data_IF_585275989120
#
_entry.id   IF_585275989120
#
_cell.length_a   1.000
_cell.length_b   1.000
_cell.length_c   1.000
_cell.angle_alpha   90.00
_cell.angle_beta   90.00
_cell.angle_gamma   90.00
#
_symmetry.space_group_name_H-M   'P 1'
#
loop_
_entity.id
_entity.type
_entity.pdbx_description
1 polymer ?
#
# COMPACT_ATOMS: atom_id res chain seq x y z
N UNK A 1 -27.16 -24.96 -14.61
CA UNK A 1 -28.01 -23.45 -14.16
C UNK A 1 -28.27 -23.47 -12.82
N UNK A 2 -28.90 -23.99 -12.04
CA UNK A 2 -29.24 -23.72 -10.50
C UNK A 2 -28.47 -24.10 -9.89
N UNK A 3 -27.60 -24.87 -9.47
CA UNK A 3 -26.25 -24.67 -8.73
C UNK A 3 -25.22 -23.88 -8.77
N UNK A 4 -24.97 -22.99 -10.60
CA UNK A 4 -24.14 -22.06 -10.26
C UNK A 4 -25.21 -20.89 -9.75
N UNK A 5 -26.64 -20.71 -9.72
CA UNK A 5 -26.87 -19.56 -9.07
C UNK A 5 -27.24 -19.71 -7.57
N UNK A 6 -26.99 -21.28 -7.23
CA UNK A 6 -27.36 -21.04 -5.34
C UNK A 6 -25.68 -20.71 -5.30
N UNK A 7 -24.47 -21.11 -5.98
CA UNK A 7 -23.46 -20.38 -5.52
C UNK A 7 -22.76 -19.41 -5.35
N UNK A 8 -23.44 -18.46 -6.32
CA UNK A 8 -23.44 -17.14 -6.43
C UNK A 8 -24.28 -16.41 -5.19
N UNK A 9 -25.43 -16.60 -5.29
CA UNK A 9 -26.22 -16.42 -4.20
C UNK A 9 -25.54 -16.29 -2.51
N UNK A 10 -24.75 -17.63 -2.04
CA UNK A 10 -24.59 -17.62 -1.09
C UNK A 10 -23.13 -17.09 -1.41
N UNK A 11 -22.25 -16.63 -2.26
CA UNK A 11 -20.50 -15.78 -2.27
C UNK A 11 -21.31 -14.40 -2.10
N UNK A 12 -22.58 -13.97 -2.16
CA UNK A 12 -22.75 -12.73 -1.83
C UNK A 12 -23.49 -12.81 -0.62
N UNK A 13 -23.93 -13.68 0.28
CA UNK A 13 -24.33 -13.60 1.42
C UNK A 13 -23.24 -13.55 2.26
N UNK A 14 -22.23 -14.20 2.04
CA UNK A 14 -20.76 -14.50 2.76
C UNK A 14 -20.38 -12.72 2.94
N UNK A 15 -20.44 -12.41 1.58
CA UNK A 15 -19.53 -11.35 1.10
C UNK A 15 -20.58 -9.83 2.19
N UNK A 16 -21.61 -10.11 2.44
CA UNK A 16 -22.21 -9.36 3.36
C UNK A 16 -22.08 -9.64 5.02
N UNK A 17 -21.74 -10.74 5.67
CA UNK A 17 -21.58 -11.18 6.58
C UNK A 17 -20.50 -10.76 6.60
N UNK A 18 -19.19 -11.11 6.20
CA UNK A 18 -17.60 -9.99 5.85
C UNK A 18 -18.03 -8.74 6.28
N UNK A 19 -18.84 -8.29 5.24
CA UNK A 19 -18.99 -6.54 5.75
C UNK A 19 -19.46 -5.98 7.16
N UNK A 20 -20.45 -7.15 7.61
CA UNK A 20 -20.59 -6.51 9.11
C UNK A 20 -20.03 -7.44 10.21
N UNK A 21 -18.70 -7.84 9.68
CA UNK A 21 -17.61 -8.25 10.47
C UNK A 21 -18.51 -9.49 11.56
N UNK A 22 -19.27 -10.67 10.71
CA UNK A 22 -19.36 -12.14 11.38
C UNK A 22 -18.56 -12.87 10.65
N UNK A 23 -17.25 -12.71 10.35
CA UNK A 23 -15.96 -13.58 9.92
C UNK A 23 -16.54 -15.17 9.97
N UNK A 24 -16.77 -15.81 11.16
CA UNK A 24 -16.89 -17.24 11.05
C UNK A 24 -18.13 -17.63 10.76
N UNK A 25 -19.15 -16.45 10.20
CA UNK A 25 -20.32 -16.95 9.72
C UNK A 25 -20.37 -16.85 7.94
N UNK A 26 -19.59 -16.26 7.92
CA UNK A 26 -19.03 -15.99 6.21
C UNK A 26 -18.14 -17.08 5.98
N UNK A 27 -16.85 -17.31 6.85
CA UNK A 27 -15.96 -18.64 6.65
C UNK A 27 -16.79 -19.69 6.72
N UNK A 28 -18.19 -19.84 7.52
CA UNK A 28 -19.18 -21.54 7.45
C UNK A 28 -19.38 -21.73 6.11
N UNK A 29 -20.06 -20.45 5.40
CA UNK A 29 -20.57 -20.22 4.43
C UNK A 29 -19.66 -20.80 3.33
N UNK A 30 -18.27 -20.03 3.03
CA UNK A 30 -17.46 -20.49 1.90
C UNK A 30 -17.54 -22.06 2.19
N UNK A 31 -17.29 -22.54 3.44
CA UNK A 31 -17.21 -23.90 3.52
C UNK A 31 -18.30 -25.25 3.23
N UNK A 32 -19.49 -24.55 3.41
CA UNK A 32 -20.22 -25.44 2.83
C UNK A 32 -20.77 -25.29 1.15
N UNK A 33 -20.11 -24.11 0.36
CA UNK A 33 -19.55 -24.04 -0.69
C UNK A 33 -18.51 -24.91 -1.30
N UNK A 34 -17.31 -25.17 -0.49
CA UNK A 34 -16.30 -25.95 -0.52
C UNK A 34 -16.55 -27.41 -0.73
N UNK A 35 -17.43 -27.76 0.55
CA UNK A 35 -18.00 -29.30 0.50
C UNK A 35 -18.51 -29.57 -0.82
N UNK A 36 -19.20 -28.84 -1.67
CA UNK A 36 -20.21 -29.21 -2.82
C UNK A 36 -19.16 -29.19 -3.88
N UNK A 37 -17.89 -27.76 -3.97
CA UNK A 37 -17.06 -28.29 -4.92
C UNK A 37 -15.72 -27.43 -4.59
N UNK A 38 -14.74 -28.72 -4.00
CA UNK A 38 -13.50 -27.86 -3.09
C UNK A 38 -12.55 -26.99 -4.28
N UNK A 39 -12.66 -27.17 -5.20
CA UNK A 39 -11.76 -26.14 -6.15
C UNK A 39 -12.74 -24.88 -6.68
N UNK A 40 -13.72 -24.44 -6.10
CA UNK A 40 -14.03 -23.25 -6.15
C UNK A 40 -13.18 -22.10 -6.17
N UNK A 41 -13.22 -21.49 -6.64
CA UNK A 41 -12.10 -20.58 -7.01
C UNK A 41 -12.25 -19.67 -6.50
N UNK A 42 -13.21 -18.73 -6.55
CA UNK A 42 -13.52 -17.48 -5.74
C UNK A 42 -14.35 -17.80 -4.26
N UNK A 43 -14.78 -19.14 -3.90
CA UNK A 43 -14.92 -19.17 -2.50
C UNK A 43 -13.54 -19.36 -1.74
N UNK A 44 -12.55 -20.12 -2.49
CA UNK A 44 -11.13 -20.21 -1.96
C UNK A 44 -10.41 -18.85 -1.72
N UNK A 45 -10.18 -17.96 -2.82
CA UNK A 45 -10.18 -16.48 -2.74
C UNK A 45 -11.18 -15.79 -1.58
N UNK A 46 -12.03 -15.75 -1.37
CA UNK A 46 -13.17 -14.80 -0.57
C UNK A 46 -12.66 -15.09 0.96
N UNK A 47 -12.74 -16.83 0.89
CA UNK A 47 -12.33 -17.63 2.47
C UNK A 47 -10.90 -16.97 2.55
N UNK A 48 -9.94 -17.08 2.18
CA UNK A 48 -8.66 -16.73 2.57
C UNK A 48 -8.63 -15.37 2.83
N UNK A 49 -8.92 -14.85 2.53
CA UNK A 49 -9.34 -12.74 2.66
C UNK A 49 -9.88 -13.04 3.74
N UNK A 50 -11.03 -13.38 4.30
CA UNK A 50 -11.53 -13.87 5.45
C UNK A 50 -10.92 -14.12 6.62
N UNK A 51 -9.76 -15.11 6.28
CA UNK A 51 -9.28 -15.95 7.01
C UNK A 51 -8.33 -14.84 7.38
N UNK A 52 -7.55 -14.10 6.71
CA UNK A 52 -6.34 -12.71 6.69
C UNK A 52 -6.59 -11.63 7.26
N UNK A 53 -8.23 -11.26 7.26
CA UNK A 53 -8.82 -10.30 7.91
C UNK A 53 -8.79 -10.56 9.17
N UNK A 54 -9.28 -11.77 9.75
CA UNK A 54 -9.32 -12.29 11.33
C UNK A 54 -8.37 -12.83 11.69
N UNK A 55 -6.88 -12.97 10.84
CA UNK A 55 -5.55 -13.19 11.63
C UNK A 55 -5.48 -14.43 11.48
N UNK A 56 -5.91 -15.05 10.79
CA UNK A 56 -6.40 -16.96 11.05
C UNK A 56 -4.93 -16.97 9.39
N UNK A 57 -4.03 -16.40 9.81
CA UNK A 57 -2.78 -16.55 8.58
C UNK A 57 -3.02 -17.64 7.65
N UNK A 58 -2.37 -18.36 8.59
CA UNK A 58 -1.61 -19.74 8.32
C UNK A 58 -2.82 -20.69 7.59
N UNK A 59 -4.38 -20.60 7.91
CA UNK A 59 -5.04 -21.10 7.51
C UNK A 59 -5.68 -20.25 6.25
N UNK A 60 -5.51 -19.27 5.66
CA UNK A 60 -5.87 -18.85 4.69
C UNK A 60 -4.58 -18.83 3.64
N UNK A 61 -2.93 -19.46 3.99
CA UNK A 61 -2.02 -19.58 3.48
C UNK A 61 -2.72 -21.55 2.69
N UNK A 62 -2.81 -22.33 3.66
CA UNK A 62 -3.62 -23.56 3.65
C UNK A 62 -4.51 -23.59 2.60
N UNK A 63 -5.92 -22.66 2.62
CA UNK A 63 -6.70 -22.21 1.71
C UNK A 63 -6.11 -22.19 0.46
N UNK A 64 -5.13 -21.23 0.55
CA UNK A 64 -4.45 -20.60 -0.80
C UNK A 64 -4.02 -22.10 -2.06
N UNK A 65 -3.58 -22.80 -1.20
CA UNK A 65 -2.57 -23.70 -1.45
C UNK A 65 -2.98 -25.09 -2.75
N UNK A 66 -4.66 -24.73 -3.05
CA UNK A 66 -5.51 -25.48 -4.03
C UNK A 66 -5.38 -24.18 -5.12
N UNK A 67 -5.08 -23.20 -5.52
CA UNK A 67 -5.26 -22.79 -6.41
C UNK A 67 -3.38 -22.38 -7.14
N UNK A 68 -3.90 -22.68 -8.38
CA UNK A 68 -2.70 -22.32 -9.38
C UNK A 68 -2.54 -20.97 -9.31
N UNK A 69 -1.00 -20.83 -9.20
CA UNK A 69 -0.80 -19.24 -9.93
C UNK A 69 -0.78 -18.79 -11.06
N UNK A 70 -0.95 -20.04 -11.74
CA UNK A 70 -1.14 -19.72 -13.65
C UNK A 70 -2.83 -19.57 -13.44
N UNK A 71 -3.45 -19.34 -13.03
CA UNK A 71 -4.87 -19.47 -12.75
C UNK A 71 -5.02 -17.80 -13.03
N UNK A 72 -6.79 -17.84 -13.28
CA UNK A 72 -6.78 -16.01 -13.24
C UNK A 72 -6.72 -15.75 -11.91
N UNK A 73 -6.79 -16.33 -10.73
CA UNK A 73 -6.75 -16.02 -9.34
C UNK A 73 -5.36 -15.92 -9.03
N UNK A 74 -4.49 -16.16 -9.24
CA UNK A 74 -3.24 -16.25 -9.02
C UNK A 74 -2.39 -15.27 -8.67
N UNK A 75 -2.82 -13.90 -9.10
CA UNK A 75 -2.88 -12.70 -9.13
C UNK A 75 -3.12 -12.65 -7.62
N UNK A 76 -4.38 -12.73 -7.29
CA UNK A 76 -5.08 -12.47 -6.19
C UNK A 76 -4.10 -13.46 -5.26
N UNK A 77 -4.16 -14.55 -5.30
CA UNK A 77 -3.22 -15.66 -4.21
C UNK A 77 -1.86 -15.06 -4.00
N UNK A 78 -1.11 -14.38 -5.17
CA UNK A 78 0.24 -13.87 -4.69
C UNK A 78 0.02 -13.07 -3.80
N UNK A 79 -1.11 -11.90 -3.63
CA UNK A 79 -0.76 -10.80 -2.94
C UNK A 79 -1.37 -11.25 -1.38
N UNK A 80 -2.34 -12.10 -1.32
CA UNK A 80 -3.08 -12.52 0.02
C UNK A 80 -1.76 -13.21 0.35
N UNK A 81 -1.36 -14.13 -0.12
CA UNK A 81 0.06 -15.40 0.39
C UNK A 81 1.22 -13.99 1.05
N UNK A 82 1.93 -12.95 0.10
CA UNK A 82 2.65 -11.92 0.46
C UNK A 82 2.13 -11.25 1.74
N UNK A 83 0.60 -11.00 2.33
CA UNK A 83 0.39 -9.97 3.17
C UNK A 83 0.01 -11.26 4.29
N UNK A 84 -0.16 -12.27 4.34
CA UNK A 84 -0.03 -13.46 5.15
C UNK A 84 1.53 -13.63 5.56
N UNK A 85 2.34 -14.03 4.68
CA UNK A 85 3.98 -14.19 5.35
C UNK A 85 4.04 -12.71 5.95
N UNK A 86 3.79 -11.61 5.75
CA UNK A 86 4.76 -10.44 5.89
C UNK A 86 4.13 -10.34 7.44
N UNK A 87 2.58 -10.80 7.92
CA UNK A 87 1.84 -10.66 9.31
C UNK A 87 2.79 -12.14 10.08
N UNK A 88 3.09 -13.11 9.55
CA UNK A 88 3.87 -14.05 10.23
C UNK A 88 5.05 -14.09 10.42
N UNK A 89 5.59 -12.60 10.18
CA UNK A 89 7.01 -12.23 10.86
C UNK A 89 8.19 -12.79 9.05
N UNK A 90 7.47 -13.70 8.20
CA UNK A 90 8.22 -13.95 7.03
C UNK A 90 8.26 -13.21 5.74
N UNK A 91 9.14 -12.33 5.97
CA UNK A 91 9.53 -10.97 5.59
C UNK A 91 10.19 -11.18 4.25
N UNK A 92 10.78 -12.37 4.28
CA UNK A 92 11.90 -12.80 2.63
C UNK A 92 10.90 -13.40 2.00
N UNK A 93 10.13 -13.77 2.53
CA UNK A 93 8.94 -14.74 1.55
C UNK A 93 7.62 -13.57 1.06
N UNK A 94 7.44 -12.70 1.79
CA UNK A 94 6.49 -11.87 1.54
C UNK A 94 7.44 -10.54 0.49
N UNK A 95 8.79 -10.65 0.56
CA UNK A 95 9.56 -9.44 0.09
C UNK A 95 9.46 -10.12 -1.73
N UNK A 96 10.00 -11.37 -1.81
CA UNK A 96 9.85 -12.43 -2.84
C UNK A 96 8.63 -12.67 -3.58
N UNK A 97 7.14 -12.48 -3.07
CA UNK A 97 6.10 -12.49 -3.92
C UNK A 97 5.40 -11.17 -4.50
N UNK A 98 6.10 -9.75 -3.36
CA UNK A 98 5.61 -8.83 -4.03
C UNK A 98 6.63 -8.50 -5.16
N UNK A 99 7.96 -8.87 -5.40
CA UNK A 99 8.85 -8.94 -6.54
C UNK A 99 8.13 -9.21 -7.83
N UNK A 100 7.59 -10.52 -7.65
CA UNK A 100 6.50 -11.18 -8.67
C UNK A 100 5.67 -10.20 -9.06
N UNK A 101 4.58 -9.78 -8.39
CA UNK A 101 3.46 -8.95 -8.04
C UNK A 101 3.88 -8.08 -8.68
N UNK A 102 5.00 -6.60 -8.71
CA UNK A 102 5.38 -5.97 -9.48
C UNK A 102 5.59 -6.26 -10.90
N UNK A 103 6.25 -7.25 -11.14
CA UNK A 103 6.69 -7.47 -12.23
C UNK A 103 5.11 -7.46 -13.67
N UNK A 104 4.42 -8.33 -12.45
CA UNK A 104 3.10 -8.67 -13.47
C UNK A 104 1.95 -7.59 -13.00
N UNK A 105 2.33 -6.51 -12.34
CA UNK A 105 0.86 -5.79 -11.90
C UNK A 105 0.45 -4.82 -13.09
N UNK A 106 -0.76 -4.88 -13.17
CA UNK A 106 -2.01 -4.48 -13.99
C UNK A 106 -1.30 -2.94 -13.88
N UNK A 107 -1.90 -2.01 -15.16
CA UNK A 107 -1.43 -0.69 -15.15
C UNK A 107 -2.52 -0.07 -15.39
N UNK A 108 -3.09 0.09 -13.88
CA UNK A 108 -4.25 0.73 -13.37
C UNK A 108 -3.82 1.37 -11.96
N UNK A 109 -3.78 3.07 -12.08
CA UNK A 109 -4.13 3.61 -11.06
C UNK A 109 -4.16 3.19 -9.34
N UNK A 110 -5.31 2.73 -9.41
CA UNK A 110 -6.24 2.10 -8.11
C UNK A 110 -4.99 1.01 -7.71
N UNK A 111 -4.97 0.09 -8.19
CA UNK A 111 -4.05 -1.06 -8.35
C UNK A 111 -2.85 -0.88 -7.72
N UNK A 112 -2.55 0.03 -8.57
CA UNK A 112 -1.08 0.47 -8.83
C UNK A 112 -0.29 1.92 -7.12
N UNK A 113 -1.62 2.27 -6.68
CA UNK A 113 -1.94 2.85 -5.08
C UNK A 113 -2.02 2.06 -4.13
N UNK A 114 -2.83 0.86 -4.33
CA UNK A 114 -2.89 0.13 -3.32
C UNK A 114 -2.04 -0.62 -2.52
N UNK A 115 -1.52 -1.20 -3.83
CA UNK A 115 -0.29 -2.38 -3.96
C UNK A 115 1.39 -1.60 -3.18
N UNK A 116 1.55 -0.47 -4.18
CA UNK A 116 2.78 0.58 -4.11
C UNK A 116 2.34 1.04 -2.10
N UNK A 117 1.04 1.81 -1.49
CA UNK A 117 1.18 2.55 -0.32
C UNK A 117 1.24 0.53 0.73
N UNK A 118 0.77 -0.59 0.47
CA UNK A 118 1.20 -1.08 1.00
C UNK A 118 2.59 -1.85 1.33
N UNK A 119 3.34 -1.93 -0.01
CA UNK A 119 4.90 -2.01 0.13
C UNK A 119 5.77 -1.12 0.94
N UNK A 120 4.85 0.16 1.20
CA UNK A 120 5.43 1.01 1.73
C UNK A 120 5.16 1.39 3.19
N UNK A 121 4.02 0.64 3.23
CA UNK A 121 3.70 0.86 4.56
C UNK A 121 4.15 -0.34 5.39
N UNK A 122 4.65 -1.81 4.64
CA UNK A 122 4.98 -3.03 5.08
C UNK A 122 7.18 -2.48 5.14
N UNK A 123 7.40 -1.50 4.45
CA UNK A 123 9.20 -1.50 4.62
C UNK A 123 10.07 -1.93 3.34
N UNK A 124 8.73 -2.47 2.49
CA UNK A 124 9.04 -2.75 1.12
C UNK A 124 9.58 -1.26 0.09
N UNK A 125 10.78 -0.43 0.35
CA UNK A 125 10.49 0.63 -0.30
C UNK A 125 10.48 0.31 -1.43
N UNK A 126 12.21 -0.23 -1.82
CA UNK A 126 12.66 -0.61 -3.70
C UNK A 126 11.50 -0.94 -4.10
N UNK A 127 10.31 -1.76 -3.54
CA UNK A 127 9.48 -2.50 -4.30
C UNK A 127 8.29 -1.19 -4.41
N UNK A 128 8.38 -0.81 -3.50
CA UNK A 128 7.12 0.33 -3.73
C UNK A 128 7.84 1.57 -4.29
N UNK A 129 9.01 1.66 -4.99
CA UNK A 129 9.75 2.56 -6.28
C UNK A 129 9.23 2.74 -7.35
N UNK A 130 9.19 1.08 -6.92
CA UNK A 130 8.84 0.41 -8.82
C UNK A 130 7.79 0.10 -8.91
N UNK A 131 7.18 -0.18 -8.15
CA UNK A 131 5.65 0.06 -8.36
C UNK A 131 5.05 1.64 -8.76
N UNK A 132 5.26 2.21 -7.67
CA UNK A 132 5.04 3.89 -8.34
C UNK A 132 5.86 4.58 -9.44
N UNK A 133 6.22 4.09 -10.14
CA UNK A 133 6.98 4.54 -11.27
C UNK A 133 6.56 4.04 -12.51
N UNK A 134 5.06 3.29 -11.89
CA UNK A 134 4.22 2.76 -13.54
C UNK A 134 3.57 3.37 -13.63
N UNK A 135 3.02 4.48 -12.44
CA UNK A 135 2.22 5.59 -12.71
C UNK A 135 2.53 6.81 -13.98
N UNK A 136 1.69 7.07 -14.51
CA UNK A 136 1.63 7.89 -15.70
C UNK A 136 2.40 9.21 -15.49
N UNK A 137 3.27 9.80 -16.04
CA UNK A 137 3.75 10.97 -15.71
C UNK A 137 3.12 11.89 -15.88
N UNK A 138 2.36 12.13 -17.06
CA UNK A 138 1.01 13.42 -17.53
C UNK A 138 0.05 13.38 -16.13
N UNK A 139 -0.79 11.98 -15.94
CA UNK A 139 -2.01 12.42 -15.03
C UNK A 139 -1.61 11.98 -13.79
N UNK A 140 -0.98 11.59 -13.40
CA UNK A 140 -0.55 10.88 -11.95
C UNK A 140 0.67 11.42 -11.13
N UNK A 141 1.73 12.86 -12.15
CA UNK A 141 2.70 13.11 -11.47
C UNK A 141 3.14 13.87 -10.09
N UNK A 142 2.13 14.46 -9.60
CA UNK A 142 2.16 14.00 -8.04
C UNK A 142 1.75 12.84 -7.18
N UNK A 143 0.84 12.36 -7.62
CA UNK A 143 0.98 11.14 -6.67
C UNK A 143 1.70 9.83 -6.93
N UNK A 144 2.51 9.80 -8.49
CA UNK A 144 3.62 9.20 -8.72
C UNK A 144 5.04 9.81 -7.69
N UNK A 145 5.10 10.99 -7.21
CA UNK A 145 6.52 11.73 -7.12
C UNK A 145 6.38 11.89 -6.05
N UNK A 146 4.99 12.11 -5.28
CA UNK A 146 4.72 11.99 -3.68
C UNK A 146 4.72 10.31 -2.98
N UNK A 147 5.01 9.23 -3.65
CA UNK A 147 4.71 8.25 -2.69
C UNK A 147 6.39 7.85 -3.38
N UNK A 148 6.73 8.00 -4.44
CA UNK A 148 8.28 7.73 -4.19
C UNK A 148 9.19 8.75 -3.41
N UNK A 149 8.94 9.66 -3.34
CA UNK A 149 9.32 10.53 -2.62
C UNK A 149 9.39 9.76 -0.99
N UNK A 150 8.18 9.42 -0.27
CA UNK A 150 7.95 8.75 0.96
C UNK A 150 8.87 7.58 1.13
N UNK A 151 8.76 6.92 -0.29
CA UNK A 151 9.78 5.70 -0.49
C UNK A 151 11.01 5.66 0.00
N UNK A 152 11.52 6.98 -0.87
CA UNK A 152 12.82 7.28 -0.34
C UNK A 152 13.14 7.74 0.17
N UNK A 153 12.61 8.23 1.02
CA UNK A 153 12.70 8.67 2.41
C UNK A 153 13.19 7.20 3.59
N UNK A 154 11.74 6.99 3.33
CA UNK A 154 12.06 5.13 4.34
C UNK A 154 13.46 4.60 4.05
N UNK A 155 14.14 4.54 2.75
CA UNK A 155 15.58 4.30 2.14
C UNK A 155 16.52 4.74 3.02
N UNK A 156 15.91 5.74 3.79
CA UNK A 156 17.34 7.13 4.15
C UNK A 156 18.07 8.20 3.09
N UNK A 157 17.63 7.65 1.28
CA UNK A 157 17.56 8.51 -0.03
C UNK A 157 17.22 9.52 0.12
N UNK A 158 17.78 10.36 1.03
CA UNK A 158 17.32 11.91 1.41
C UNK A 158 17.38 12.96 0.39
N UNK A 159 18.55 13.09 -0.53
CA UNK A 159 18.28 13.65 -1.35
C UNK A 159 17.64 13.33 -2.53
N UNK A 160 17.05 11.60 -2.61
CA UNK A 160 16.07 11.38 -3.88
C UNK A 160 14.86 11.84 -3.77
N UNK A 161 14.95 11.58 -1.96
CA UNK A 161 13.32 11.87 -1.65
C UNK A 161 12.51 13.68 -1.85
N UNK A 162 13.85 14.55 -1.25
CA UNK A 162 13.79 15.86 -1.39
C UNK A 162 13.51 16.33 -3.10
N UNK A 163 14.32 15.35 -4.20
CA UNK A 163 13.99 15.43 -5.53
C UNK A 163 12.48 15.07 -5.73
N UNK A 164 12.07 14.44 -5.47
CA UNK A 164 10.80 13.32 -6.09
C UNK A 164 9.60 14.60 -5.04
N UNK A 165 9.73 14.73 -3.63
CA UNK A 165 8.66 15.79 -3.38
C UNK A 165 8.94 17.36 -3.63
N UNK A 166 10.17 17.79 -4.65
CA UNK A 166 9.83 18.92 -5.13
C UNK A 166 9.37 18.84 -6.58
N UNK A 167 9.12 18.04 -7.05
CA UNK A 167 8.40 17.35 -8.46
C UNK A 167 7.13 17.02 -8.18
N UNK A 168 6.47 16.58 -6.83
CA UNK A 168 4.75 16.68 -6.69
C UNK A 168 4.50 17.96 -6.38
N UNK A 169 5.69 18.98 -5.24
CA UNK A 169 5.08 20.30 -4.98
C UNK A 169 4.71 21.07 -6.31
N UNK A 170 5.85 21.09 -7.70
CA UNK A 170 5.56 21.46 -8.72
C UNK A 170 3.94 21.19 -9.32
N UNK A 171 4.04 19.60 -9.32
CA UNK A 171 2.94 19.33 -10.03
C UNK A 171 1.54 19.38 -9.25
N UNK A 172 1.35 20.24 -8.09
CA UNK A 172 0.21 20.39 -6.79
C UNK A 172 1.13 21.44 -6.11
N UNK A 173 0.90 23.25 -6.21
CA UNK A 173 1.64 24.06 -5.24
C UNK A 173 0.80 23.56 -4.59
N UNK A 174 -0.56 23.84 -4.28
CA UNK A 174 -1.81 23.93 -3.14
C UNK A 174 -1.44 22.84 -2.04
N UNK A 175 -0.93 21.92 -3.11
CA UNK A 175 -1.18 20.44 -1.49
C UNK A 175 -0.08 20.95 -0.27
N UNK A 176 -0.60 21.89 0.45
CA UNK A 176 0.23 22.51 1.73
C UNK A 176 1.09 21.29 2.76
N UNK A 177 0.62 20.10 2.74
CA UNK A 177 0.62 19.44 3.86
C UNK A 177 1.78 18.86 3.64
N UNK A 178 2.46 18.74 2.69
CA UNK A 178 3.74 18.19 1.47
C UNK A 178 4.87 19.75 2.32
N UNK A 179 4.60 20.62 2.55
CA UNK A 179 5.97 21.76 2.86
C UNK A 179 6.35 20.87 4.07
N UNK A 180 5.62 20.93 4.83
CA UNK A 180 6.62 20.38 6.34
C UNK A 180 7.44 19.02 6.52
N UNK A 181 6.77 18.13 5.38
CA UNK A 181 7.65 16.80 5.81
C UNK A 181 8.81 16.96 4.36
N UNK A 182 8.89 18.00 3.41
CA UNK A 182 9.87 18.31 2.45
C UNK A 182 10.98 19.25 2.73
N UNK A 183 10.82 20.35 3.58
CA UNK A 183 11.41 21.01 4.61
C UNK A 183 12.38 19.87 5.96
N UNK A 184 11.52 19.40 6.40
CA UNK A 184 11.93 18.63 7.44
C UNK A 184 13.35 17.34 6.93
N UNK A 185 12.88 17.17 5.52
CA UNK A 185 13.52 16.18 4.95
C UNK A 185 15.09 16.67 4.42
N UNK A 186 14.79 17.90 3.88
CA UNK A 186 15.80 18.93 3.87
C UNK A 186 16.79 19.66 5.07
N UNK A 187 16.11 19.27 6.17
CA UNK A 187 16.51 19.68 7.16
C UNK A 187 17.93 18.30 7.83
N UNK A 188 16.87 17.20 7.48
CA UNK A 188 17.56 15.66 7.78
C UNK A 188 18.80 15.53 6.87
N UNK A 189 19.02 16.01 5.66
CA UNK A 189 20.18 15.96 4.88
C UNK A 189 20.91 17.32 5.00
N UNK A 190 20.76 18.38 5.61
CA UNK A 190 21.62 19.65 5.89
C UNK A 190 21.22 20.53 4.64
N UNK A 191 20.38 20.26 4.23
CA UNK A 191 19.90 21.88 3.17
C UNK A 191 19.32 22.85 3.58
N UNK A 192 19.82 23.42 4.66
CA UNK A 192 19.44 24.40 5.77
C UNK A 192 18.64 25.28 5.14
N UNK A 193 19.19 26.03 4.08
CA UNK A 193 18.37 26.91 2.74
C UNK A 193 17.22 26.72 2.11
N UNK A 194 17.73 25.80 1.34
CA UNK A 194 16.11 25.10 0.74
C UNK A 194 15.09 24.42 1.47
N UNK A 195 15.17 24.21 2.54
CA UNK A 195 14.01 23.85 3.98
C UNK A 195 13.85 25.45 4.58
N UNK A 196 14.71 25.84 4.65
CA UNK A 196 13.80 27.89 4.68
C UNK A 196 12.68 28.07 4.22
N UNK A 197 13.53 28.23 2.72
CA UNK A 197 12.81 28.75 1.55
C UNK A 197 11.12 28.31 1.43
N UNK A 198 11.50 26.69 1.57
CA UNK A 198 10.12 26.13 1.47
C UNK A 198 8.98 26.37 2.69
N UNK A 199 9.80 26.49 3.87
CA UNK A 199 8.96 27.45 5.24
C UNK A 199 8.75 28.51 5.00
N UNK A 200 9.42 29.04 4.66
CA UNK A 200 8.84 30.60 3.81
C UNK A 200 7.73 30.14 2.82
N UNK A 201 7.54 29.59 2.14
CA UNK A 201 6.59 29.54 1.08
C UNK A 201 5.35 28.94 2.03
N UNK A 202 5.16 28.21 2.84
CA UNK A 202 4.44 28.02 3.35
C UNK A 202 3.96 28.92 4.57
N UNK A 203 4.97 29.84 4.90
CA UNK A 203 4.24 30.93 6.04
C UNK A 203 3.42 31.58 4.99
N UNK A 204 4.05 31.89 3.98
CA UNK A 204 3.48 33.13 2.80
C UNK A 204 1.91 32.34 2.33
N UNK A 205 1.68 31.60 1.85
CA UNK A 205 0.80 30.51 1.09
C UNK A 205 -0.33 30.37 2.18
N UNK A 206 0.17 29.73 3.86
CA UNK A 206 -0.66 28.73 4.29
C UNK A 206 -0.06 29.52 6.01
N UNK A 207 -0.57 30.42 6.49
CA UNK A 207 0.08 30.74 7.62
C UNK A 207 -0.25 30.30 9.28
N UNK A 208 -1.55 29.71 8.76
CA UNK A 208 -2.11 28.99 10.05
C UNK A 208 -1.88 27.31 10.08
N UNK A 209 -1.31 26.70 8.93
CA UNK A 209 -0.50 25.90 8.73
C UNK A 209 0.43 25.78 9.51
N UNK A 210 1.54 26.75 9.12
CA UNK A 210 3.13 26.95 9.31
C UNK A 210 3.05 27.41 10.96
N UNK A 211 2.28 28.04 11.33
CA UNK A 211 2.26 28.34 12.61
C UNK A 211 1.91 26.75 13.77
N UNK A 212 1.21 25.94 13.22
CA UNK A 212 1.01 24.74 13.76
C UNK A 212 2.30 23.77 13.72
N UNK A 213 2.79 23.59 12.53
CA UNK A 213 4.17 22.99 12.17
C UNK A 213 5.60 23.37 12.30
N UNK A 214 5.44 24.37 12.45
CA UNK A 214 7.10 25.00 12.75
C UNK A 214 7.99 24.57 13.60
N UNK A 215 7.14 24.65 15.08
CA UNK A 215 7.95 24.06 15.79
C UNK A 215 8.60 22.49 15.53
N UNK A 216 7.70 21.66 15.22
CA UNK A 216 8.51 20.47 14.87
C UNK A 216 9.72 20.21 13.95
N UNK A 217 9.02 21.08 12.92
CA UNK A 217 9.71 20.78 11.12
C UNK A 217 11.38 21.77 12.22
N UNK A 218 11.54 22.68 13.10
CA UNK A 218 12.43 23.21 13.21
C UNK A 218 13.78 22.58 14.37
N UNK A 219 12.92 21.55 15.14
CA UNK A 219 13.33 20.27 15.78
C UNK A 219 14.39 19.37 15.08
N UNK A 220 14.06 19.32 13.96
CA UNK A 220 14.97 18.59 12.65
C UNK A 220 16.22 19.09 12.15
N UNK A 221 16.18 20.63 12.32
CA UNK A 221 17.43 21.55 12.23
C UNK A 221 18.35 21.45 13.04
N UNK A 222 17.98 21.59 14.58
CA UNK A 222 18.75 21.41 15.72
C UNK A 222 19.57 19.96 15.42
N UNK A 223 18.79 18.86 15.50
CA UNK A 223 19.65 17.59 15.44
C UNK A 223 20.97 17.06 14.41
N UNK A 224 21.00 18.06 13.85
CA UNK A 224 22.13 17.88 12.93
C UNK A 224 23.54 18.86 12.86
N UNK A 225 23.35 19.81 14.66
CA UNK A 225 24.20 20.95 14.85
C UNK A 225 25.22 19.99 15.92
N UNK A 226 25.24 18.87 15.92
CA UNK A 226 25.73 18.26 16.91
C UNK A 226 26.51 16.93 16.66
#
# INVERSE_FOLDING_TARGET
MEEKNNHDNSLKSAFEEVKAGNFEKAIAIYDDILAQNPDHPDALVNKSITLMGSKRFDESLLCLSAISYESPHGFDKMLIEANCFYNLGQTDEAEKLYNKISNVLPINKKVILQIGSKCLEQGFFRIAIEIFSKLEDKQDKFERNYYMGLSYKGLGELTNSIRAFGRALRAKPDFYQLYPLTAATCFQNNMIDEGDKIMNILKEEHSALFQHVAGVVSSYRISNEG
#
